data_IF_359981805529
#
_entry.id   IF_359981805529
#
_cell.length_a   1.000
_cell.length_b   1.000
_cell.length_c   1.000
_cell.angle_alpha   90.00
_cell.angle_beta   90.00
_cell.angle_gamma   90.00
#
_symmetry.space_group_name_H-M   'P 1'
#
loop_
_entity.id
_entity.type
_entity.pdbx_description
1 polymer ?
#
# COMPACT_ATOMS: atom_id res chain seq x y z
N UNK A 1 0.26 3.62 38.57
CA UNK A 1 0.75 4.07 36.98
C UNK A 1 0.66 3.55 35.80
N UNK A 2 -0.73 2.63 35.55
CA UNK A 2 -0.77 1.15 34.87
C UNK A 2 -2.07 0.83 33.69
N UNK A 3 -2.50 1.99 33.49
CA UNK A 3 -3.84 1.74 32.85
C UNK A 3 -4.22 2.81 31.35
N UNK A 4 -3.58 4.32 31.73
CA UNK A 4 -3.47 5.34 30.74
C UNK A 4 -2.59 5.29 29.86
N UNK A 5 -1.31 4.54 30.07
CA UNK A 5 -0.46 4.77 28.88
C UNK A 5 -0.61 3.01 27.93
N UNK A 6 -1.18 2.60 28.20
CA UNK A 6 -1.95 1.40 26.95
C UNK A 6 -2.98 1.84 26.07
N UNK A 7 -3.82 3.04 26.52
CA UNK A 7 -4.88 3.64 25.49
C UNK A 7 -4.52 4.39 24.14
N UNK A 8 -2.79 4.62 24.27
CA UNK A 8 -2.76 5.53 23.07
C UNK A 8 -1.04 5.01 22.05
N UNK A 9 -1.71 3.68 22.02
CA UNK A 9 -0.51 2.52 21.53
C UNK A 9 -1.23 2.16 19.99
N UNK A 10 -1.09 2.42 18.76
CA UNK A 10 -1.67 2.09 17.77
C UNK A 10 -0.64 1.19 16.94
N UNK A 11 -1.08 -0.22 15.65
CA UNK A 11 -0.10 -1.22 15.59
C UNK A 11 -0.15 -1.36 14.09
N UNK A 12 0.70 -0.77 13.19
CA UNK A 12 0.40 -1.05 12.13
C UNK A 12 1.07 -2.37 11.71
N UNK A 13 0.41 -3.53 10.93
CA UNK A 13 1.05 -4.72 10.81
C UNK A 13 0.93 -5.03 8.85
N UNK A 14 1.91 -4.61 8.16
CA UNK A 14 2.06 -4.69 6.74
C UNK A 14 2.58 -6.29 6.57
N UNK A 15 1.51 -6.82 5.89
CA UNK A 15 1.64 -8.27 5.28
C UNK A 15 1.76 -8.26 3.98
N UNK A 16 3.18 -7.94 3.54
CA UNK A 16 3.95 -8.15 2.46
C UNK A 16 4.24 -9.36 1.77
N UNK A 17 4.32 -9.05 0.43
CA UNK A 17 4.89 -10.99 -0.22
C UNK A 17 6.20 -11.07 0.26
N UNK A 18 7.18 -9.88 0.49
CA UNK A 18 8.55 -10.24 0.52
C UNK A 18 8.35 -10.61 2.35
N UNK A 19 7.88 -9.03 3.01
CA UNK A 19 7.82 -9.60 4.41
C UNK A 19 6.83 -9.45 5.49
N UNK A 20 6.74 -9.43 6.54
CA UNK A 20 5.52 -8.94 7.22
C UNK A 20 6.42 -8.14 8.14
N UNK A 21 5.84 -6.69 8.47
CA UNK A 21 6.36 -5.93 9.79
C UNK A 21 5.29 -5.08 10.29
N UNK A 22 5.91 -5.59 11.74
CA UNK A 22 5.03 -4.73 12.83
C UNK A 22 5.61 -3.26 13.64
N UNK A 23 4.74 -2.51 13.17
CA UNK A 23 5.21 -1.19 14.01
C UNK A 23 4.18 -0.90 15.14
N UNK A 24 4.53 -0.23 16.31
CA UNK A 24 4.20 0.17 17.44
C UNK A 24 4.42 1.69 17.74
N UNK A 25 3.20 2.40 17.37
CA UNK A 25 3.35 3.89 17.76
C UNK A 25 2.88 4.16 18.75
N UNK A 26 3.47 4.72 19.56
CA UNK A 26 2.66 5.55 20.72
C UNK A 26 2.26 7.35 20.59
N UNK A 27 0.84 7.35 19.86
CA UNK A 27 0.27 8.86 20.06
C UNK A 27 0.68 9.58 21.02
N UNK A 28 1.45 11.13 20.87
CA UNK A 28 2.05 11.91 21.60
C UNK A 28 0.58 12.85 21.76
N UNK A 29 0.95 14.06 23.17
CA UNK A 29 -0.83 15.01 23.12
C UNK A 29 -1.00 15.92 22.41
N UNK A 30 0.51 16.35 21.33
CA UNK A 30 0.58 16.95 20.15
C UNK A 30 -0.39 16.15 18.94
N UNK A 31 -0.48 14.99 19.04
CA UNK A 31 -0.84 14.55 17.68
C UNK A 31 -0.04 13.26 17.14
N UNK A 32 1.57 13.93 17.38
CA UNK A 32 2.34 13.18 16.45
C UNK A 32 2.55 11.58 17.26
N UNK A 33 3.02 10.96 15.96
CA UNK A 33 3.26 9.22 16.74
C UNK A 33 4.51 8.86 16.76
N UNK A 34 4.88 8.83 17.96
CA UNK A 34 6.25 8.20 18.04
C UNK A 34 6.52 6.65 18.14
N UNK A 35 7.16 6.60 17.15
CA UNK A 35 7.78 4.64 17.02
C UNK A 35 8.28 4.00 18.04
N UNK A 36 7.65 3.21 19.03
CA UNK A 36 8.37 2.32 20.23
C UNK A 36 8.57 1.23 19.49
N UNK A 37 8.41 0.77 18.84
CA UNK A 37 8.98 -0.76 18.23
C UNK A 37 8.57 -1.38 17.00
N UNK A 38 9.35 -1.81 16.49
CA UNK A 38 9.64 -2.33 15.04
C UNK A 38 9.92 -3.92 15.21
N UNK A 39 9.01 -4.73 14.32
CA UNK A 39 9.21 -6.17 13.93
C UNK A 39 9.16 -6.21 12.81
N UNK A 40 10.04 -7.33 11.98
CA UNK A 40 9.64 -7.62 10.80
C UNK A 40 10.43 -9.25 10.63
N UNK A 41 10.06 -9.97 9.50
CA UNK A 41 9.94 -11.16 9.47
C UNK A 41 9.56 -11.34 7.98
N UNK A 42 10.93 -12.20 6.93
CA UNK A 42 10.49 -13.10 5.59
C UNK A 42 9.36 -13.92 5.59
N UNK A 43 8.69 -12.87 4.58
CA UNK A 43 6.98 -13.83 4.25
C UNK A 43 7.40 -14.77 3.02
N UNK A 44 6.75 -16.17 3.25
CA UNK A 44 6.66 -17.09 2.06
C UNK A 44 4.89 -17.37 2.23
N UNK A 45 4.35 -17.01 3.07
CA UNK A 45 2.82 -17.26 2.54
C UNK A 45 2.00 -16.54 1.93
N UNK A 46 2.64 -15.73 0.89
CA UNK A 46 1.99 -14.47 0.11
C UNK A 46 2.31 -14.91 -1.17
N UNK A 47 1.72 -14.29 -2.12
CA UNK A 47 1.87 -14.07 -3.38
C UNK A 47 1.53 -13.25 -4.11
N UNK A 48 2.06 -11.79 -4.71
CA UNK A 48 1.28 -10.95 -5.11
C UNK A 48 0.32 -10.13 -4.51
N UNK A 49 0.70 -9.99 -3.21
CA UNK A 49 -0.26 -9.35 -2.50
C UNK A 49 -2.32 -10.51 -1.49
N UNK A 50 -1.91 -11.44 -1.96
CA UNK A 50 -2.52 -12.51 -2.11
C UNK A 50 -1.74 -13.64 -1.53
N UNK A 51 -2.67 -14.31 -0.29
CA UNK A 51 -2.20 -15.27 0.95
C UNK A 51 -3.10 -16.71 0.83
N UNK A 52 -1.58 -17.52 -0.19
CA UNK A 52 -1.32 -19.07 -0.78
C UNK A 52 -0.98 -19.56 0.44
N UNK A 53 -0.10 -18.94 1.64
CA UNK A 53 -0.69 -20.23 3.11
C UNK A 53 -0.87 -19.67 4.02
N UNK A 54 -2.23 -19.94 5.07
CA UNK A 54 -1.91 -19.21 6.35
C UNK A 54 -1.50 -19.93 6.96
N UNK A 55 -0.47 -20.59 7.11
CA UNK A 55 0.27 -21.36 8.41
C UNK A 55 1.65 -21.00 8.31
N UNK A 56 2.23 -20.22 7.18
CA UNK A 56 3.80 -19.75 7.20
C UNK A 56 3.12 -17.87 7.29
N UNK A 57 1.49 -17.44 6.75
CA UNK A 57 1.61 -16.28 7.27
C UNK A 57 1.57 -15.97 8.68
N UNK A 58 0.76 -16.62 9.20
CA UNK A 58 0.54 -16.69 10.81
C UNK A 58 1.91 -16.99 11.39
N UNK A 59 2.64 -17.81 11.31
CA UNK A 59 4.28 -17.64 11.82
C UNK A 59 5.21 -16.34 11.41
N UNK A 60 4.93 -16.05 9.96
CA UNK A 60 5.70 -14.62 9.85
C UNK A 60 5.38 -13.27 10.53
N UNK A 61 3.38 -13.11 10.96
CA UNK A 61 3.22 -12.38 11.79
C UNK A 61 3.51 -12.75 13.11
N UNK A 62 3.79 -13.62 14.01
CA UNK A 62 4.19 -14.01 15.26
C UNK A 62 5.50 -13.69 15.24
N UNK A 63 6.45 -13.89 14.32
CA UNK A 63 7.41 -13.19 14.62
C UNK A 63 7.77 -11.91 14.71
N UNK A 64 6.92 -11.45 13.73
CA UNK A 64 7.47 -9.48 13.65
C UNK A 64 6.69 -9.51 14.72
N UNK A 65 5.50 -9.83 15.24
CA UNK A 65 5.04 -8.98 16.43
C UNK A 65 5.71 -9.29 17.57
N UNK A 66 6.02 -10.50 17.72
CA UNK A 66 6.98 -10.95 18.91
C UNK A 66 8.31 -9.76 19.05
N UNK A 67 8.80 -9.68 17.88
CA UNK A 67 9.96 -8.63 17.55
C UNK A 67 9.76 -7.35 18.03
N UNK A 68 8.09 -6.70 17.41
CA UNK A 68 7.82 -5.69 17.94
C UNK A 68 7.44 -5.55 19.49
N UNK A 69 6.71 -6.09 19.99
CA UNK A 69 6.38 -5.90 21.65
C UNK A 69 7.63 -6.39 22.60
N UNK A 70 8.69 -7.01 22.06
CA UNK A 70 9.84 -6.88 23.07
C UNK A 70 10.81 -5.66 23.28
N UNK A 71 10.95 -4.99 21.43
CA UNK A 71 11.03 -3.85 21.48
C UNK A 71 9.97 -2.50 22.33
N UNK A 72 8.97 -2.51 22.20
CA UNK A 72 7.99 -1.79 23.03
C UNK A 72 7.92 -1.93 24.34
N UNK A 73 8.48 -3.53 24.43
CA UNK A 73 7.97 -3.28 26.34
C UNK A 73 6.49 -3.61 26.17
N UNK A 74 5.63 -4.16 25.52
CA UNK A 74 4.10 -4.42 25.46
C UNK A 74 3.56 -5.09 25.21
N UNK A 75 2.35 -5.34 25.31
CA UNK A 75 1.66 -6.69 24.85
C UNK A 75 0.86 -5.92 23.42
N UNK A 76 0.64 -6.69 22.55
CA UNK A 76 -0.10 -6.04 21.18
C UNK A 76 -1.90 -7.16 21.40
N UNK A 77 -2.50 -6.41 20.92
CA UNK A 77 -3.65 -7.30 21.05
C UNK A 77 -4.70 -6.79 20.08
N UNK A 78 -4.49 -5.37 19.18
CA UNK A 78 -5.20 -5.70 17.90
C UNK A 78 -4.49 -4.65 16.91
N UNK A 79 -4.35 -4.53 15.62
CA UNK A 79 -3.87 -4.08 14.96
C UNK A 79 -4.24 -3.81 13.76
N UNK A 80 -4.29 -2.53 13.07
CA UNK A 80 -4.49 -2.11 11.34
C UNK A 80 -3.81 -2.99 10.43
N UNK A 81 -3.98 -3.55 9.92
CA UNK A 81 -3.21 -4.68 8.96
C UNK A 81 -3.55 -4.24 7.21
N UNK A 82 -2.23 -3.80 7.14
CA UNK A 82 -2.28 -3.46 5.44
C UNK A 82 -3.08 -4.46 4.53
N UNK A 83 -3.40 -4.02 3.38
CA UNK A 83 -4.00 -5.10 2.02
C UNK A 83 -3.56 -4.67 0.97
N UNK A 84 -2.68 -5.03 0.13
CA UNK A 84 -2.42 -4.97 -1.52
C UNK A 84 -2.81 -6.39 -2.31
N UNK A 85 -2.64 -5.95 -3.41
CA UNK A 85 -2.91 -7.18 -4.42
C UNK A 85 -3.74 -6.26 -5.74
N UNK A 86 -3.64 -7.69 -6.48
CA UNK A 86 -4.54 -7.54 -8.12
C UNK A 86 -6.02 -7.53 -7.85
N UNK A 87 -6.61 -8.22 -6.48
CA UNK A 87 -8.12 -8.61 -6.17
C UNK A 87 -9.10 -6.76 -6.04
N UNK A 88 -7.72 -5.94 -5.53
CA UNK A 88 -8.29 -4.48 -4.88
C UNK A 88 -8.51 -3.65 -6.22
N UNK A 89 -9.87 -3.42 -6.49
CA UNK A 89 -10.53 -2.18 -7.86
C UNK A 89 -10.95 -0.98 -6.89
N UNK A 90 -10.44 -0.08 -7.60
CA UNK A 90 -10.96 1.58 -7.63
C UNK A 90 -11.85 2.10 -8.38
N UNK A 91 -13.36 3.11 -7.93
CA UNK A 91 -14.29 3.79 -9.12
C UNK A 91 -14.43 4.89 -8.43
N UNK A 92 -14.77 5.61 -9.12
CA UNK A 92 -15.07 7.15 -8.61
C UNK A 92 -16.36 7.09 -9.11
N UNK A 93 -17.43 7.44 -8.00
CA UNK A 93 -18.91 7.34 -8.23
C UNK A 93 -19.28 9.27 -7.18
N UNK A 94 -19.90 9.56 -7.75
CA UNK A 94 -20.96 10.64 -6.90
C UNK A 94 -22.66 10.36 -5.93
N UNK A 95 -22.87 11.13 -5.24
CA UNK A 95 -23.95 11.06 -4.77
C UNK A 95 -24.67 12.17 -4.52
N UNK A 96 -26.23 12.36 -4.26
CA UNK A 96 -26.76 13.74 -4.70
C UNK A 96 -27.70 13.63 -3.77
N UNK A 97 -28.17 14.69 -2.71
CA UNK A 97 -29.38 14.61 -1.93
C UNK A 97 -29.57 16.17 -1.30
N UNK A 98 -30.97 15.95 -1.20
CA UNK A 98 -31.43 17.62 -1.00
C UNK A 98 -30.98 18.16 0.61
N UNK A 99 -30.58 18.89 0.77
CA UNK A 99 -30.13 19.91 2.00
C UNK A 99 -31.97 20.25 2.24
N UNK A 100 -32.06 19.72 3.73
CA UNK A 100 -33.61 20.24 4.41
C UNK A 100 -33.45 21.43 4.89
N UNK A 101 -32.95 21.78 6.07
CA UNK A 101 -33.00 22.88 6.62
C UNK A 101 -32.02 24.14 5.84
N UNK A 102 -32.03 24.62 4.59
CA UNK A 102 -30.61 25.15 3.89
C UNK A 102 -29.61 25.43 4.38
N UNK A 103 -29.06 24.77 5.27
CA UNK A 103 -27.75 24.24 5.68
C UNK A 103 -27.42 23.08 5.83
N UNK A 104 -26.08 22.66 5.70
CA UNK A 104 -25.27 21.72 5.72
C UNK A 104 -24.82 20.56 6.59
N UNK A 105 -25.84 19.62 7.45
CA UNK A 105 -25.62 19.32 8.53
C UNK A 105 -24.98 17.92 8.68
N UNK A 106 -24.17 17.44 9.36
CA UNK A 106 -23.33 15.90 9.51
C UNK A 106 -24.46 14.96 8.78
N UNK A 107 -25.62 14.91 9.15
CA UNK A 107 -26.73 14.25 8.95
C UNK A 107 -27.05 14.21 6.97
N UNK A 108 -26.60 15.31 6.76
CA UNK A 108 -27.10 15.66 5.14
C UNK A 108 -25.44 14.97 4.08
N UNK A 109 -24.14 14.96 5.30
CA UNK A 109 -23.33 14.58 4.75
C UNK A 109 -22.94 12.93 4.70
N UNK A 110 -23.89 12.54 6.08
CA UNK A 110 -23.98 11.00 5.95
C UNK A 110 -24.57 10.46 4.56
N UNK A 111 -25.58 10.92 4.41
CA UNK A 111 -26.82 11.00 3.72
C UNK A 111 -26.14 11.16 2.39
N UNK A 112 -25.42 11.90 2.01
CA UNK A 112 -24.54 11.88 0.72
C UNK A 112 -23.69 10.80 0.06
N UNK A 113 -22.85 10.66 1.40
CA UNK A 113 -22.02 9.66 1.58
C UNK A 113 -22.88 8.18 0.90
N UNK A 114 -23.94 7.71 1.97
CA UNK A 114 -24.88 6.76 1.34
C UNK A 114 -25.25 6.53 0.25
N UNK A 115 -25.95 7.72 -0.67
CA UNK A 115 -25.96 7.75 -1.61
C UNK A 115 -24.74 7.54 -2.68
N UNK A 116 -23.38 8.02 -2.27
CA UNK A 116 -22.60 8.28 -3.16
C UNK A 116 -22.01 6.69 -3.17
N UNK A 117 -21.94 5.72 -2.24
CA UNK A 117 -21.62 4.49 -1.87
C UNK A 117 -22.81 3.20 -2.37
N UNK A 118 -23.91 3.72 -2.92
CA UNK A 118 -24.64 2.96 -3.28
C UNK A 118 -24.53 2.49 -5.14
N UNK A 119 -23.69 2.28 -4.88
CA UNK A 119 -23.19 1.11 -6.26
C UNK A 119 -23.46 -0.24 -6.61
N UNK A 120 -23.45 -0.83 -7.75
CA UNK A 120 -23.56 -2.73 -7.30
C UNK A 120 -22.00 -2.96 -7.81
N UNK A 121 -21.51 -3.24 -6.23
CA UNK A 121 -20.32 -4.13 -6.13
C UNK A 121 -20.93 -5.39 -6.41
N UNK A 122 -19.62 -6.51 -7.24
CA UNK A 122 -20.32 -7.62 -7.04
C UNK A 122 -20.13 -8.31 -5.62
N UNK A 123 -20.78 -9.78 -5.82
CA UNK A 123 -21.01 -10.06 -4.50
C UNK A 123 -19.67 -11.15 -4.05
N UNK A 124 -18.35 -10.88 -4.58
CA UNK A 124 -16.98 -11.64 -4.42
C UNK A 124 -16.38 -10.54 -3.76
N UNK A 125 -16.97 -9.23 -3.96
CA UNK A 125 -16.11 -7.89 -3.38
C UNK A 125 -17.02 -7.29 -1.80
N UNK A 126 -15.74 -6.17 -1.92
CA UNK A 126 -16.41 -5.87 -0.38
C UNK A 126 -15.93 -4.02 -0.73
N UNK A 127 -16.98 -3.01 -0.18
CA UNK A 127 -16.16 -2.09 0.00
C UNK A 127 -15.11 -2.35 0.93
N UNK A 128 -14.00 -1.61 0.82
CA UNK A 128 -12.66 -1.12 1.72
C UNK A 128 -12.90 0.29 2.40
N UNK A 129 -12.97 1.20 1.56
CA UNK A 129 -12.61 2.85 1.48
C UNK A 129 -14.04 3.46 0.83
N UNK A 130 -13.71 4.18 1.58
CA UNK A 130 -14.88 5.66 1.21
C UNK A 130 -14.38 6.58 1.10
N UNK A 131 -13.85 7.72 0.10
CA UNK A 131 -12.86 8.61 0.25
C UNK A 131 -13.26 9.50 -0.53
N UNK A 132 -14.06 10.75 0.44
CA UNK A 132 -14.29 11.73 -0.26
C UNK A 132 -13.34 12.74 -1.06
N UNK A 133 -13.70 12.98 -2.13
CA UNK A 133 -13.06 13.95 -2.96
C UNK A 133 -13.01 15.34 -3.03
N UNK A 134 -14.69 15.52 -3.11
CA UNK A 134 -15.13 16.80 -2.81
C UNK A 134 -16.66 16.67 -2.72
N UNK A 135 -17.23 17.61 -2.40
CA UNK A 135 -18.60 18.38 -1.92
C UNK A 135 -18.90 19.28 -3.37
N UNK A 136 -20.15 19.07 -3.52
CA UNK A 136 -20.40 20.26 -4.67
C UNK A 136 -21.92 20.79 -4.27
N UNK A 137 -22.33 21.72 -3.48
CA UNK A 137 -23.23 22.99 -3.42
C UNK A 137 -24.18 23.63 -4.31
N UNK A 138 -25.55 23.81 -4.87
CA UNK A 138 -25.97 24.11 -5.91
C UNK A 138 -24.60 24.82 -6.86
N UNK A 139 -24.10 23.53 -7.70
CA UNK A 139 -23.43 23.46 -8.56
C UNK A 139 -22.02 24.40 -8.31
N UNK A 140 -21.56 24.65 -7.01
CA UNK A 140 -20.42 25.17 -6.33
C UNK A 140 -19.16 23.87 -6.25
N UNK A 141 -18.31 23.96 -6.97
CA UNK A 141 -17.14 23.04 -7.23
C UNK A 141 -16.68 22.87 -5.78
N UNK A 142 -15.58 22.39 -5.93
CA UNK A 142 -14.40 22.40 -5.09
C UNK A 142 -14.33 22.78 -3.01
N UNK A 143 -15.38 21.97 -2.85
CA UNK A 143 -15.76 22.08 -1.22
C UNK A 143 -15.37 20.99 -0.45
N UNK A 144 -14.05 21.76 0.57
CA UNK A 144 -13.65 20.51 0.73
C UNK A 144 -14.33 19.59 2.37
N UNK A 145 -14.82 20.98 2.93
CA UNK A 145 -15.84 20.86 4.13
C UNK A 145 -17.15 21.51 4.09
N UNK A 146 -18.36 21.09 3.63
CA UNK A 146 -19.62 21.53 3.75
C UNK A 146 -20.52 21.78 4.89
N UNK A 147 -19.89 21.56 5.64
CA UNK A 147 -20.72 21.75 7.27
C UNK A 147 -21.02 23.15 7.33
N UNK A 148 -22.20 23.51 7.72
CA UNK A 148 -22.65 24.86 8.05
C UNK A 148 -22.80 25.34 6.66
N UNK A 149 -22.73 25.37 5.22
CA UNK A 149 -22.49 25.96 4.25
C UNK A 149 -23.94 25.98 4.02
N UNK A 150 -24.63 27.00 3.44
CA UNK A 150 -25.94 27.39 2.58
C UNK A 150 -26.55 26.59 1.78
N UNK A 151 -27.35 25.98 1.19
CA UNK A 151 -28.14 25.45 0.09
C UNK A 151 -29.38 24.49 -0.05
N UNK A 152 -29.73 24.34 -1.23
CA UNK A 152 -30.39 23.11 -1.47
C UNK A 152 -30.29 21.84 -1.83
N UNK A 153 -29.36 21.77 -2.65
CA UNK A 153 -28.40 20.66 -2.98
C UNK A 153 -27.61 20.25 -3.05
N UNK A 154 -26.67 19.14 -2.16
CA UNK A 154 -25.41 18.88 -1.30
C UNK A 154 -24.58 17.50 -2.81
N UNK A 155 -24.26 17.62 -3.19
CA UNK A 155 -23.40 15.98 -3.80
C UNK A 155 -22.11 16.14 -3.72
N UNK A 156 -21.47 14.92 -3.30
CA UNK A 156 -20.59 14.35 -2.73
C UNK A 156 -19.67 13.20 -4.10
N UNK A 157 -18.80 13.65 -4.54
CA UNK A 157 -17.86 12.93 -4.99
C UNK A 157 -16.82 12.03 -4.58
N UNK A 158 -16.58 10.48 -4.74
CA UNK A 158 -15.97 9.71 -3.56
C UNK A 158 -15.49 8.55 -4.68
N UNK A 159 -13.98 8.55 -4.09
CA UNK A 159 -13.20 7.49 -4.45
C UNK A 159 -13.62 6.12 -3.77
N UNK A 160 -14.03 4.94 -4.28
CA UNK A 160 -14.34 3.94 -3.59
C UNK A 160 -13.54 2.78 -4.24
N UNK A 161 -13.08 2.02 -3.07
CA UNK A 161 -11.94 0.79 -2.82
C UNK A 161 -12.78 0.17 -2.45
N UNK A 162 -12.84 -1.07 -3.22
CA UNK A 162 -13.02 -2.54 -2.92
C UNK A 162 -11.90 -3.94 -3.11
N UNK A 163 -12.28 -4.47 -2.30
CA UNK A 163 -11.63 -5.78 -2.45
C UNK A 163 -12.02 -6.61 -2.52
N UNK A 164 -11.66 -8.13 -2.99
CA UNK A 164 -11.93 -9.57 -2.32
C UNK A 164 -12.40 -9.76 -1.28
N UNK A 165 -13.57 -10.29 -0.95
CA UNK A 165 -14.02 -10.77 0.10
C UNK A 165 -12.92 -12.32 1.02
N UNK A 166 -12.52 -12.54 0.11
CA UNK A 166 -11.86 -13.84 0.59
C UNK A 166 -10.40 -13.47 0.94
N UNK A 167 -9.76 -12.31 0.35
CA UNK A 167 -8.61 -11.84 0.32
C UNK A 167 -8.65 -11.23 1.68
N UNK A 168 -9.47 -10.04 2.24
CA UNK A 168 -9.33 -10.02 3.75
C UNK A 168 -9.74 -10.95 4.46
N UNK A 169 -10.89 -11.56 4.42
CA UNK A 169 -10.99 -12.52 5.45
C UNK A 169 -9.57 -13.67 5.89
N UNK A 170 -8.68 -13.80 4.60
CA UNK A 170 -7.55 -14.42 5.14
C UNK A 170 -6.30 -14.00 5.72
N UNK A 171 -6.59 -12.68 5.45
CA UNK A 171 -5.68 -11.55 6.14
C UNK A 171 -5.94 -11.72 7.68
N UNK A 172 -7.69 -11.56 7.89
CA UNK A 172 -8.10 -11.47 9.62
C UNK A 172 -8.03 -12.55 10.28
N UNK A 173 -8.19 -13.69 9.44
CA UNK A 173 -7.92 -15.29 9.81
C UNK A 173 -6.41 -15.76 10.28
N UNK A 174 -5.44 -14.61 9.55
CA UNK A 174 -4.05 -15.20 9.65
C UNK A 174 -3.88 -14.13 11.58
N UNK A 175 -4.43 -12.84 11.37
CA UNK A 175 -4.27 -12.21 12.49
C UNK A 175 -4.62 -12.98 13.79
N UNK A 176 -5.99 -13.13 13.78
CA UNK A 176 -6.66 -14.05 14.80
C UNK A 176 -6.24 -14.99 15.84
N UNK A 177 -5.18 -15.77 14.19
CA UNK A 177 -4.76 -17.18 14.41
C UNK A 177 -3.81 -16.78 15.23
N UNK A 178 -3.11 -15.82 15.88
CA UNK A 178 -2.15 -14.65 15.96
C UNK A 178 -2.41 -14.43 17.14
N UNK A 179 -3.71 -14.63 17.86
CA UNK A 179 -4.65 -14.44 19.06
C UNK A 179 -4.60 -12.51 19.38
N UNK A 180 -4.98 -12.22 18.17
CA UNK A 180 -4.87 -10.86 17.67
C UNK A 180 -6.01 -10.15 16.95
N UNK A 181 -6.53 -8.99 17.56
CA UNK A 181 -8.16 -8.72 16.54
C UNK A 181 -7.74 -7.95 16.06
N UNK A 182 -8.17 -7.59 14.31
CA UNK A 182 -8.22 -6.49 13.26
C UNK A 182 -9.17 -5.59 14.18
N UNK A 183 -8.57 -4.03 14.26
CA UNK A 183 -9.15 -3.26 14.00
C UNK A 183 -10.04 -2.20 13.03
N UNK A 184 -8.85 -2.38 11.91
CA UNK A 184 -8.97 -2.21 10.84
C UNK A 184 -8.45 -2.69 9.36
N UNK A 185 -8.48 -2.53 8.24
CA UNK A 185 -7.91 -3.09 7.24
C UNK A 185 -7.50 -1.98 6.62
N UNK A 186 -6.55 -1.48 6.06
CA UNK A 186 -6.20 -0.09 5.15
C UNK A 186 -5.69 -0.83 4.10
N UNK A 187 -5.94 0.21 3.28
CA UNK A 187 -4.97 -0.20 1.49
C UNK A 187 -3.63 0.50 1.70
N UNK A 188 -3.13 -0.39 1.36
CA UNK A 188 -1.31 0.13 1.42
C UNK A 188 -0.90 1.25 0.60
N UNK A 189 -1.40 1.18 -0.83
CA UNK A 189 -0.85 2.75 -0.87
C UNK A 189 -1.83 3.98 -0.79
N UNK A 190 -2.88 3.87 0.48
CA UNK A 190 -3.39 4.91 0.92
C UNK A 190 -2.20 5.00 2.28
N UNK A 191 -2.01 4.18 2.69
CA UNK A 191 -1.20 4.62 3.92
C UNK A 191 0.11 4.96 3.47
N UNK A 192 1.04 4.53 2.12
CA UNK A 192 2.14 4.87 2.17
C UNK A 192 1.88 6.39 1.84
N UNK A 193 1.10 6.64 1.05
CA UNK A 193 0.64 7.62 0.53
C UNK A 193 0.96 9.09 1.68
N UNK A 194 0.08 8.88 2.69
CA UNK A 194 0.06 9.36 4.08
C UNK A 194 0.51 9.33 4.91
N UNK A 195 2.02 8.46 4.47
CA UNK A 195 3.05 8.50 5.07
C UNK A 195 3.91 9.58 4.99
N UNK A 196 4.30 9.72 3.07
CA UNK A 196 5.38 10.47 2.82
C UNK A 196 4.79 12.03 1.92
N UNK A 197 3.35 11.87 1.91
CA UNK A 197 3.06 13.19 0.96
C UNK A 197 2.90 14.45 1.71
N UNK A 198 3.31 15.65 1.27
CA UNK A 198 3.29 17.00 2.42
C UNK A 198 1.25 17.10 1.29
N UNK A 199 0.90 18.15 1.64
CA UNK A 199 -0.84 18.36 1.35
C UNK A 199 -0.08 19.43 0.19
N UNK A 200 0.91 20.13 -0.60
CA UNK A 200 1.22 20.96 -1.54
C UNK A 200 1.19 19.78 -2.69
N UNK A 201 1.80 18.70 -2.72
CA UNK A 201 1.67 17.99 -3.31
C UNK A 201 0.84 17.01 -3.63
N UNK A 202 0.08 16.88 -3.02
CA UNK A 202 -1.78 16.59 -3.55
C UNK A 202 -2.22 16.91 -3.90
N UNK A 203 -1.89 18.75 -3.28
CA UNK A 203 -2.81 19.68 -4.31
C UNK A 203 -2.33 19.97 -5.87
N UNK A 204 -0.84 19.65 -5.93
CA UNK A 204 -0.48 19.99 -7.28
C UNK A 204 -0.59 18.64 -8.07
N UNK A 205 -0.88 17.86 -7.63
CA UNK A 205 -0.47 16.58 -8.60
C UNK A 205 0.54 15.93 -8.20
N UNK A 206 0.41 14.62 -7.91
CA UNK A 206 1.55 13.24 -7.37
C UNK A 206 0.63 11.65 -8.40
N UNK A 207 2.21 11.36 -8.13
CA UNK A 207 1.50 9.96 -8.33
C UNK A 207 3.01 9.33 -7.49
N UNK A 208 2.13 8.24 -6.19
CA UNK A 208 3.26 7.70 -5.53
C UNK A 208 2.91 6.07 -6.35
N UNK A 209 4.33 5.50 -6.45
CA UNK A 209 4.30 4.60 -6.99
C UNK A 209 4.75 3.48 -6.02
N UNK A 210 4.72 2.87 -5.20
CA UNK A 210 5.15 1.57 -4.10
C UNK A 210 5.70 0.23 -4.93
N UNK A 211 6.91 0.32 -5.18
CA UNK A 211 7.47 -1.21 -5.26
C UNK A 211 8.12 -2.02 -4.62
N UNK A 212 6.73 -2.88 -4.65
CA UNK A 212 7.13 -4.20 -3.23
C UNK A 212 8.01 -4.92 -3.85
N UNK A 213 7.37 -6.16 -3.00
CA UNK A 213 8.14 -7.75 -3.60
C UNK A 213 7.25 -8.20 -4.59
N UNK A 214 5.93 -8.40 -4.43
CA UNK A 214 5.00 -8.92 -5.65
C UNK A 214 3.91 -8.00 -6.12
N UNK A 215 3.77 -6.75 -6.11
CA UNK A 215 3.32 -5.45 -6.59
C UNK A 215 3.68 -4.32 -6.70
N UNK A 216 3.10 -3.71 -7.26
CA UNK A 216 3.71 -2.26 -7.53
C UNK A 216 2.09 -1.86 -7.44
N UNK A 217 2.37 -0.72 -6.40
CA UNK A 217 1.15 0.26 -6.22
C UNK A 217 0.85 1.52 -6.50
N UNK A 218 -0.22 2.07 -7.20
CA UNK A 218 -0.16 3.39 -7.69
C UNK A 218 -1.17 4.01 -6.44
N UNK A 219 -1.30 5.32 -6.09
CA UNK A 219 -1.94 6.16 -5.90
C UNK A 219 -1.66 7.40 -6.60
N UNK A 220 -2.38 8.36 -7.05
CA UNK A 220 -2.29 9.66 -7.83
C UNK A 220 -3.64 10.17 -6.97
N UNK A 221 -3.19 11.84 -6.48
CA UNK A 221 -3.85 12.82 -5.80
C UNK A 221 -3.71 14.02 -7.02
N UNK A 222 -4.82 15.02 -6.77
CA UNK A 222 -5.01 16.21 -7.21
C UNK A 222 -5.76 16.81 -6.83
N UNK A 223 -5.41 17.88 -6.67
CA UNK A 223 -6.67 19.09 -5.91
C UNK A 223 -6.77 18.80 -4.32
N UNK A 224 -6.27 18.20 -4.03
CA UNK A 224 -5.53 17.30 -2.44
C UNK A 224 -6.32 15.76 -2.43
N UNK A 225 -6.99 15.56 -2.71
CA UNK A 225 -7.58 14.63 -2.63
C UNK A 225 -7.31 13.23 -4.11
N UNK A 226 -7.38 12.31 -3.19
CA UNK A 226 -7.13 10.87 -4.13
C UNK A 226 -8.12 10.56 -5.35
N UNK A 227 -7.31 10.71 -6.48
CA UNK A 227 -8.83 10.63 -8.18
C UNK A 227 -8.49 8.90 -8.33
N UNK A 228 -7.48 8.69 -8.15
CA UNK A 228 -7.08 6.80 -8.65
C UNK A 228 -5.93 6.08 -7.70
N UNK A 229 -6.27 5.02 -7.73
CA UNK A 229 -5.60 3.72 -7.60
C UNK A 229 -5.60 2.66 -8.67
N UNK A 230 -4.28 2.07 -8.49
CA UNK A 230 -4.34 0.78 -9.25
C UNK A 230 -3.41 -0.05 -8.27
N UNK A 231 -3.29 -1.60 -8.97
CA UNK A 231 -2.21 -2.31 -8.81
C UNK A 231 -1.67 -2.93 -9.85
N UNK A 232 -0.29 -3.29 -10.12
CA UNK A 232 0.56 -4.08 -11.13
C UNK A 232 0.96 -5.22 -10.47
N UNK A 233 0.44 -6.61 -10.97
CA UNK A 233 1.26 -7.88 -10.03
C UNK A 233 2.41 -7.82 -10.64
N UNK A 234 3.76 -7.10 -10.60
CA UNK A 234 4.81 -7.01 -10.96
C UNK A 234 5.46 -5.99 -10.16
N UNK A 235 6.66 -6.61 -9.82
CA UNK A 235 7.81 -5.46 -8.62
C UNK A 235 8.96 -6.64 -8.66
N UNK A 236 9.70 -6.48 -7.24
CA UNK A 236 10.43 -6.76 -6.77
C UNK A 236 11.11 -8.45 -7.44
N UNK A 237 10.06 -9.53 -7.14
CA UNK A 237 10.66 -10.44 -7.66
C UNK A 237 10.99 -10.93 -8.81
N UNK A 238 10.18 -9.71 -9.92
CA UNK A 238 10.70 -10.17 -11.43
C UNK A 238 11.90 -9.66 -11.44
N UNK A 239 12.37 -9.09 -10.73
CA UNK A 239 14.13 -8.15 -11.35
C UNK A 239 14.76 -10.06 -10.65
N UNK A 240 14.16 -10.03 -9.33
CA UNK A 240 15.22 -11.58 -8.55
C UNK A 240 15.23 -12.67 -9.59
N UNK A 241 14.04 -12.90 -10.64
CA UNK A 241 13.77 -14.02 -11.49
C UNK A 241 14.88 -13.51 -12.30
N UNK A 242 14.72 -12.48 -12.79
CA UNK A 242 15.62 -12.37 -14.04
C UNK A 242 17.07 -11.96 -13.76
N UNK A 243 17.40 -11.82 -12.72
CA UNK A 243 18.88 -12.06 -12.19
C UNK A 243 19.12 -13.57 -12.17
N UNK A 244 18.35 -14.10 -11.16
CA UNK A 244 18.88 -15.50 -11.28
C UNK A 244 18.64 -16.77 -12.34
N UNK A 245 18.15 -15.97 -13.56
CA UNK A 245 18.43 -16.59 -15.17
C UNK A 245 19.00 -16.47 -15.66
N UNK A 246 19.43 -14.88 -15.76
CA UNK A 246 20.59 -14.13 -16.09
C UNK A 246 21.86 -14.83 -15.64
N UNK A 247 21.91 -14.93 -14.33
CA UNK A 247 23.35 -14.82 -13.37
C UNK A 247 23.10 -16.76 -13.57
N UNK A 248 22.45 -17.34 -13.63
CA UNK A 248 22.59 -18.68 -13.56
C UNK A 248 22.62 -19.51 -12.16
N UNK A 249 22.27 -18.47 -11.22
CA UNK A 249 22.09 -18.34 -9.82
C UNK A 249 20.93 -19.20 -8.74
N UNK A 250 21.43 -19.68 -7.69
CA UNK A 250 19.95 -19.61 -7.16
C UNK A 250 19.15 -18.51 -6.94
N UNK A 251 17.68 -18.88 -6.50
CA UNK A 251 16.70 -17.36 -6.56
C UNK A 251 16.93 -16.83 -4.98
N UNK A 252 17.38 -17.32 -4.27
CA UNK A 252 17.88 -16.84 -3.14
C UNK A 252 19.17 -16.04 -3.09
N UNK A 253 20.09 -16.50 -3.84
CA UNK A 253 21.11 -15.82 -3.68
C UNK A 253 20.97 -14.82 -4.77
N UNK A 254 20.08 -14.43 -5.90
CA UNK A 254 19.77 -13.71 -6.87
C UNK A 254 19.44 -12.74 -6.10
N UNK A 255 18.39 -12.93 -4.76
CA UNK A 255 17.52 -11.43 -3.86
C UNK A 255 18.67 -11.00 -3.21
N UNK A 256 19.74 -11.62 -2.65
CA UNK A 256 21.01 -10.98 -1.88
C UNK A 256 21.72 -10.49 -2.74
N UNK A 257 22.03 -10.86 -4.00
CA UNK A 257 22.97 -9.92 -5.28
C UNK A 257 22.02 -8.46 -5.82
N UNK A 258 21.15 -8.83 -5.56
CA UNK A 258 20.14 -7.51 -5.98
C UNK A 258 20.00 -6.80 -4.99
N UNK A 259 19.50 -7.05 -3.82
CA UNK A 259 19.95 -6.31 -2.60
C UNK A 259 21.33 -5.77 -2.08
N UNK A 260 22.69 -5.97 -2.50
CA UNK A 260 23.82 -5.75 -2.53
C UNK A 260 24.64 -5.01 -3.40
N UNK A 261 23.48 -4.91 -4.85
CA UNK A 261 24.81 -4.66 -5.55
C UNK A 261 23.87 -4.50 -6.96
N UNK A 262 22.74 -4.30 -7.10
CA UNK A 262 21.78 -3.89 -8.59
C UNK A 262 21.72 -2.35 -8.34
N UNK A 263 22.17 -2.12 -9.74
CA UNK A 263 21.60 -0.48 -9.73
C UNK A 263 20.84 -0.45 -11.25
N UNK A 264 19.55 0.30 -11.25
CA UNK A 264 19.01 0.27 -12.15
C UNK A 264 18.56 1.17 -13.16
N UNK A 265 20.14 1.73 -13.39
CA UNK A 265 20.56 2.82 -14.52
C UNK A 265 22.48 2.28 -14.79
N UNK A 266 22.46 1.27 -15.85
CA UNK A 266 23.73 1.04 -15.77
C UNK A 266 24.99 1.85 -16.14
N UNK A 267 24.52 2.83 -16.56
CA UNK A 267 25.38 3.93 -16.32
C UNK A 267 26.08 4.54 -15.08
N UNK A 268 25.68 3.97 -14.09
CA UNK A 268 26.32 4.74 -12.57
C UNK A 268 26.56 3.21 -12.08
N UNK A 269 26.69 2.46 -12.55
CA UNK A 269 27.50 0.94 -12.20
C UNK A 269 29.06 0.79 -12.83
N UNK A 270 29.72 1.27 -12.25
CA UNK A 270 31.37 1.15 -11.96
C UNK A 270 32.20 -0.14 -13.02
N UNK A 271 32.33 0.01 -14.14
CA UNK A 271 32.78 -1.11 -15.17
C UNK A 271 33.61 -2.11 -14.67
N UNK A 272 34.78 -1.48 -13.55
CA UNK A 272 35.86 -2.29 -12.72
C UNK A 272 35.38 -3.50 -11.98
N UNK A 273 34.02 -2.86 -11.15
CA UNK A 273 33.54 -3.27 -9.95
C UNK A 273 32.91 -5.24 -10.30
N UNK A 274 33.68 -5.99 -9.58
CA UNK A 274 33.27 -7.50 -9.80
C UNK A 274 32.60 -7.72 -8.34
N UNK A 275 31.23 -8.53 -8.93
CA UNK A 275 30.73 -9.42 -8.07
C UNK A 275 31.00 -11.08 -7.66
N UNK A 276 30.90 -11.76 -6.40
CA UNK A 276 30.97 -13.26 -6.88
C UNK A 276 29.82 -13.64 -6.54
N UNK A 277 29.21 -14.17 -7.93
CA UNK A 277 28.07 -14.94 -8.00
C UNK A 277 27.74 -16.62 -8.02
N UNK A 278 27.48 -17.25 -6.75
CA UNK A 278 27.28 -18.58 -6.80
C UNK A 278 26.52 -19.16 -7.85
N UNK A 279 26.55 -20.22 -8.30
CA UNK A 279 26.74 -20.74 -9.31
C UNK A 279 25.66 -21.66 -8.92
N UNK A 280 24.40 -22.49 -10.07
CA UNK A 280 23.73 -23.92 -9.60
C UNK A 280 24.54 -24.87 -9.40
N UNK A 281 23.84 -25.97 -8.27
CA UNK A 281 24.44 -26.94 -8.22
C UNK A 281 26.07 -26.78 -7.95
N UNK A 282 26.84 -27.99 -7.61
CA UNK A 282 28.34 -27.97 -7.22
C UNK A 282 29.47 -27.20 -7.91
N UNK A 283 28.86 -25.99 -8.93
CA UNK A 283 30.05 -25.26 -9.56
C UNK A 283 30.69 -24.19 -9.06
N UNK A 284 31.55 -23.89 -8.90
CA UNK A 284 32.41 -23.06 -8.42
C UNK A 284 31.74 -21.69 -8.61
N UNK A 285 32.15 -20.53 -7.38
CA UNK A 285 31.33 -19.76 -8.12
C UNK A 285 32.03 -18.84 -8.88
N UNK A 286 31.74 -17.61 -9.70
CA UNK A 286 32.14 -16.91 -10.77
C UNK A 286 31.75 -15.30 -10.35
N UNK A 287 33.03 -14.73 -10.85
CA UNK A 287 33.21 -13.09 -11.10
C UNK A 287 32.71 -12.68 -12.67
N UNK A 288 31.78 -11.62 -11.97
CA UNK A 288 30.63 -10.80 -13.19
C UNK A 288 31.02 -9.66 -12.85
N UNK A 289 31.19 -8.40 -14.05
CA UNK A 289 30.92 -6.97 -13.69
C UNK A 289 30.03 -6.92 -12.68
N UNK A 290 29.63 -5.76 -12.19
CA UNK A 290 28.62 -5.29 -11.60
C UNK A 290 27.47 -4.96 -12.91
N UNK A 291 28.23 -3.89 -13.95
CA UNK A 291 27.70 -3.16 -15.22
C UNK A 291 26.76 -4.94 -15.73
N UNK A 292 27.34 -5.63 -15.62
CA UNK A 292 26.71 -7.21 -16.15
C UNK A 292 25.28 -7.05 -16.03
N UNK A 293 25.28 -6.82 -13.92
CA UNK A 293 23.91 -6.70 -13.53
C UNK A 293 22.95 -6.09 -13.74
N UNK A 294 23.63 -4.89 -13.88
CA UNK A 294 22.93 -3.89 -14.10
C UNK A 294 21.98 -3.69 -15.48
N UNK A 295 23.06 -4.31 -16.42
CA UNK A 295 22.19 -4.46 -18.13
C UNK A 295 20.86 -5.85 -17.82
N UNK A 296 21.06 -6.37 -16.74
CA UNK A 296 20.03 -7.17 -16.34
C UNK A 296 18.38 -6.32 -15.74
N UNK A 297 18.72 -5.53 -14.73
CA UNK A 297 17.98 -4.54 -13.79
C UNK A 297 17.63 -3.62 -14.47
N UNK A 298 18.21 -2.81 -15.37
CA UNK A 298 17.37 -1.70 -15.76
C UNK A 298 16.31 -1.90 -17.11
N UNK A 299 16.55 -2.95 -17.73
CA UNK A 299 15.39 -3.46 -18.77
C UNK A 299 14.11 -3.31 -17.82
N UNK A 300 13.93 -4.19 -16.86
CA UNK A 300 13.23 -5.14 -16.13
C UNK A 300 12.14 -3.77 -15.10
N UNK A 301 13.04 -2.46 -14.64
CA UNK A 301 12.64 -1.23 -14.38
C UNK A 301 11.92 -0.71 -15.01
N UNK A 302 12.71 -0.70 -16.36
CA UNK A 302 12.14 0.25 -17.95
C UNK A 302 10.53 -0.11 -17.99
N UNK A 303 10.44 -1.45 -17.59
CA UNK A 303 9.36 -2.44 -17.95
C UNK A 303 8.68 -1.31 -17.35
N UNK A 304 8.73 -1.76 -16.02
CA UNK A 304 7.84 -1.46 -14.74
C UNK A 304 6.87 -0.35 -14.98
N UNK A 305 8.18 0.80 -14.96
CA UNK A 305 7.34 2.18 -15.38
C UNK A 305 7.37 2.30 -16.27
N UNK A 306 6.95 1.77 -17.89
CA UNK A 306 6.31 1.53 -18.81
C UNK A 306 4.65 1.07 -18.75
N UNK A 307 4.54 -0.02 -17.40
CA UNK A 307 3.28 -0.14 -17.32
C UNK A 307 2.61 1.12 -15.92
N UNK A 308 3.53 1.43 -14.91
CA UNK A 308 3.05 2.42 -14.70
C UNK A 308 2.39 3.21 -15.75
N UNK A 309 3.18 4.17 -16.46
CA UNK A 309 2.90 5.00 -17.29
C UNK A 309 1.82 4.83 -18.25
N UNK A 310 1.65 3.61 -18.50
CA UNK A 310 0.10 3.23 -19.16
C UNK A 310 -0.72 2.49 -18.38
N UNK A 311 -0.71 2.62 -17.31
CA UNK A 311 -1.67 3.12 -16.10
C UNK A 311 -2.47 4.25 -16.13
N UNK A 312 -1.65 5.17 -15.90
CA UNK A 312 -1.93 6.50 -15.79
C UNK A 312 -2.50 7.25 -17.44
N UNK A 313 -2.16 6.49 -18.17
CA UNK A 313 -2.63 6.96 -19.21
C UNK A 313 -4.50 6.57 -19.69
N UNK A 314 -4.46 5.30 -19.12
CA UNK A 314 -5.77 4.35 -19.17
C UNK A 314 -6.76 4.98 -18.30
N UNK A 315 -6.42 5.69 -17.38
CA UNK A 315 -7.05 6.10 -16.25
C UNK A 315 -7.30 7.99 -16.51
N UNK A 316 -6.22 8.57 -17.11
CA UNK A 316 -6.60 9.60 -17.48
C UNK A 316 -6.02 10.85 -17.15
N UNK A 317 -5.07 10.38 -16.52
CA UNK A 317 -4.03 11.11 -15.12
C UNK A 317 -2.46 11.34 -15.53
N UNK A 318 -2.43 10.71 -16.56
CA UNK A 318 -0.70 10.95 -16.75
C UNK A 318 -0.38 12.80 -16.56
N UNK A 319 -1.38 13.63 -17.59
CA UNK A 319 -1.10 14.85 -18.17
C UNK A 319 -1.65 16.02 -16.78
N UNK A 320 -1.93 15.22 -15.59
CA UNK A 320 -2.54 16.05 -14.08
C UNK A 320 -1.56 15.47 -13.29
N UNK A 321 -0.57 14.60 -13.55
CA UNK A 321 0.74 15.09 -12.72
C UNK A 321 1.87 16.10 -13.12
N UNK A 322 2.33 17.24 -12.75
CA UNK A 322 3.21 17.63 -13.31
C UNK A 322 4.92 17.23 -13.51
#
# INVERSE_FOLDING_TARGET
MSSVETENMIVGLDIGTSKVVAIVGKRKMDGTIEVVGIGSHPSRGLKRGVVVNIETTVQAIQRAVEEAELMAGCRIHSVYAGIAGSHIKSLNSHGIVAIRDREVTQADIDRVIDAAQAVAIPADQKILHILPQEFVIDNQEGIKEPMGMSGVRLEAKVHLVTCAVNAAQNIEKCVKRCGLEVDDIILEQLASSHAILTEDEKELGVCVVDIGGGTTDIAVFTGGAIRHTAVIPIAGDQVTNDIAMALRTPTQNAEEIKIKYACALTQLAGAEETIKVPSVGDRAPRDLSRQALAEVVEPRYEELFTLVQSELRRSGFEDLIP
#
